data_IF_190016165053
#
_entry.id   IF_190016165053
#
_cell.length_a   1.000
_cell.length_b   1.000
_cell.length_c   1.000
_cell.angle_alpha   90.00
_cell.angle_beta   90.00
_cell.angle_gamma   90.00
#
_symmetry.space_group_name_H-M   'P 1'
#
loop_
_entity.id
_entity.type
_entity.pdbx_description
1 polymer ?
#
# COMPACT_ATOMS: atom_id res chain seq x y z
N UNK A 1 -8.06 -24.13 34.06
CA UNK A 1 -6.96 -23.33 33.37
C UNK A 1 -6.30 -23.98 31.86
N UNK A 2 -6.82 -24.06 31.23
CA UNK A 2 -6.56 -25.09 29.98
C UNK A 2 -4.93 -24.69 29.69
N UNK A 3 -4.17 -25.78 29.87
CA UNK A 3 -2.53 -25.31 29.15
C UNK A 3 -2.20 -26.05 28.15
N UNK A 4 -2.32 -24.80 27.22
CA UNK A 4 -1.82 -24.55 25.54
C UNK A 4 -0.18 -24.81 25.22
N UNK A 5 -0.13 -26.34 25.41
CA UNK A 5 1.36 -26.78 25.12
C UNK A 5 1.39 -26.57 23.81
N UNK A 6 2.19 -25.16 23.41
CA UNK A 6 2.35 -24.96 21.87
C UNK A 6 3.44 -25.93 21.85
N UNK A 7 3.44 -26.91 21.45
CA UNK A 7 4.59 -28.07 21.18
C UNK A 7 5.05 -27.32 19.16
N UNK A 8 6.36 -26.48 19.27
CA UNK A 8 6.59 -26.31 18.04
C UNK A 8 6.39 -24.71 17.31
N UNK A 9 6.76 -23.65 18.14
CA UNK A 9 6.90 -22.61 17.77
C UNK A 9 8.62 -22.38 16.90
N UNK A 10 8.41 -22.62 15.35
CA UNK A 10 9.55 -22.94 15.14
C UNK A 10 10.02 -21.40 14.42
N UNK A 11 11.06 -21.49 14.86
CA UNK A 11 11.63 -20.05 14.76
C UNK A 11 12.13 -19.83 13.79
N UNK A 12 11.04 -19.04 12.71
CA UNK A 12 11.90 -18.10 11.07
C UNK A 12 13.21 -18.34 11.19
N UNK A 13 13.64 -18.62 10.09
CA UNK A 13 15.34 -18.16 9.57
C UNK A 13 14.93 -16.85 9.63
N UNK A 14 16.38 -16.63 10.01
CA UNK A 14 16.66 -14.71 9.58
C UNK A 14 16.30 -14.05 8.79
N UNK A 15 16.16 -14.95 7.32
CA UNK A 15 15.81 -14.54 5.82
C UNK A 15 14.40 -14.18 6.09
N UNK A 16 13.80 -15.26 6.62
CA UNK A 16 12.09 -15.20 6.38
C UNK A 16 11.85 -14.25 7.94
N UNK A 17 12.65 -14.16 9.18
CA UNK A 17 11.88 -13.07 9.31
C UNK A 17 12.50 -11.35 8.78
N UNK A 18 13.48 -11.16 7.84
CA UNK A 18 13.41 -9.85 7.10
C UNK A 18 11.95 -10.04 5.91
N UNK A 19 11.94 -11.00 5.34
CA UNK A 19 10.61 -10.97 4.38
C UNK A 19 9.13 -10.55 5.63
N UNK A 20 9.20 -10.76 6.63
CA UNK A 20 7.89 -11.09 7.54
C UNK A 20 7.93 -10.09 8.02
N UNK A 21 9.45 -8.94 8.05
CA UNK A 21 9.40 -8.02 8.95
C UNK A 21 9.27 -6.42 7.75
N UNK A 22 8.59 -6.94 6.34
CA UNK A 22 9.00 -6.10 5.04
C UNK A 22 10.08 -5.59 4.60
N UNK A 23 11.22 -6.48 4.45
CA UNK A 23 12.25 -6.26 4.14
C UNK A 23 11.97 -5.47 2.36
N UNK A 24 12.50 -4.63 2.22
CA UNK A 24 13.01 -3.38 1.61
C UNK A 24 12.58 -3.78 -0.15
N UNK A 25 11.02 -3.94 0.42
CA UNK A 25 10.50 -3.70 -1.39
C UNK A 25 10.12 -2.85 -1.36
N UNK A 26 10.93 -1.64 -1.74
CA UNK A 26 10.69 0.10 -1.82
C UNK A 26 9.72 -0.21 -2.94
N UNK A 27 8.31 -0.11 -2.61
CA UNK A 27 7.04 -0.39 -2.77
C UNK A 27 7.10 1.27 -4.12
N UNK A 28 8.12 0.84 -5.24
CA UNK A 28 7.24 2.06 -6.10
C UNK A 28 5.98 2.45 -6.05
N UNK A 29 5.37 3.70 -6.05
CA UNK A 29 4.45 4.40 -6.24
C UNK A 29 4.10 3.94 -7.42
N UNK A 30 2.57 3.74 -7.77
CA UNK A 30 2.07 3.88 -8.95
C UNK A 30 2.22 5.73 -10.08
N UNK A 31 2.29 4.92 -11.27
CA UNK A 31 2.76 6.06 -12.25
C UNK A 31 1.23 5.87 -13.31
N UNK A 32 1.15 7.15 -13.58
CA UNK A 32 -0.04 7.35 -14.71
C UNK A 32 -1.47 7.64 -13.93
N UNK A 33 -2.35 7.57 -14.58
CA UNK A 33 -4.01 8.03 -14.46
C UNK A 33 -4.64 6.58 -13.56
N UNK A 34 -5.00 6.95 -12.63
CA UNK A 34 -6.15 5.92 -12.14
C UNK A 34 -7.95 6.25 -11.95
N UNK A 35 -8.21 5.44 -11.97
CA UNK A 35 -9.84 6.12 -11.69
C UNK A 35 -10.61 5.62 -10.32
N UNK A 36 -9.48 4.31 -9.92
CA UNK A 36 -9.91 4.01 -8.19
C UNK A 36 -8.82 4.53 -7.46
N UNK A 37 -9.07 4.79 -6.75
CA UNK A 37 -8.40 5.80 -5.61
C UNK A 37 -8.97 6.46 -4.74
N UNK A 38 -8.07 6.67 -3.47
CA UNK A 38 -9.23 7.42 -2.55
C UNK A 38 -8.34 8.39 -2.64
N UNK A 39 -9.32 10.09 -2.35
CA UNK A 39 -9.80 11.00 -2.41
C UNK A 39 -9.73 12.06 -1.02
N UNK A 40 -8.86 12.62 -0.81
CA UNK A 40 -8.39 13.69 0.27
C UNK A 40 -9.65 14.59 0.52
N UNK A 41 -10.82 14.85 -0.40
CA UNK A 41 -11.28 15.88 -0.88
C UNK A 41 -10.91 16.97 -1.28
N UNK A 42 -9.68 17.83 -1.29
CA UNK A 42 -8.89 18.76 -1.39
C UNK A 42 -7.98 18.84 -2.74
N UNK A 43 -8.19 17.51 -3.97
CA UNK A 43 -7.80 17.89 -4.90
C UNK A 43 -6.34 17.36 -5.04
N UNK A 44 -6.05 15.74 -3.49
CA UNK A 44 -5.01 15.58 -3.67
C UNK A 44 -5.38 13.64 -3.67
N UNK A 45 -5.15 12.69 -3.74
CA UNK A 45 -5.40 11.21 -4.27
C UNK A 45 -4.34 10.19 -3.66
N UNK A 46 -4.78 9.17 -3.36
CA UNK A 46 -3.89 8.01 -2.71
C UNK A 46 -4.74 6.67 -3.83
N UNK A 47 -3.30 6.25 -4.39
CA UNK A 47 -3.62 4.73 -5.38
C UNK A 47 -2.57 3.43 -4.83
N UNK A 48 -3.33 2.90 -4.07
CA UNK A 48 -2.66 1.42 -3.73
C UNK A 48 -1.21 0.92 -4.71
N UNK A 49 -0.07 0.84 -4.42
CA UNK A 49 0.67 0.79 -3.39
C UNK A 49 0.90 2.05 -2.63
N UNK A 50 0.89 3.41 -3.00
CA UNK A 50 0.77 4.72 -2.94
C UNK A 50 0.87 5.04 -1.41
N UNK A 51 1.00 5.39 -0.46
CA UNK A 51 1.06 6.27 0.59
C UNK A 51 1.34 7.71 0.72
N UNK A 52 0.77 8.19 1.86
CA UNK A 52 1.54 9.51 2.31
C UNK A 52 2.65 9.53 2.50
N UNK A 53 3.92 10.55 2.19
CA UNK A 53 3.23 11.98 1.74
C UNK A 53 3.45 11.82 0.08
N UNK A 54 3.35 10.40 -0.69
CA UNK A 54 3.72 10.45 -2.25
C UNK A 54 2.07 10.39 -2.43
N UNK A 55 1.21 11.31 -2.89
CA UNK A 55 0.03 12.18 -3.35
C UNK A 55 0.10 12.52 -4.57
N UNK A 56 -1.33 11.78 -5.29
CA UNK A 56 -1.33 12.13 -6.97
C UNK A 56 -2.27 13.04 -6.86
N UNK A 57 -2.64 13.65 -7.75
CA UNK A 57 -3.46 14.66 -8.24
C UNK A 57 -4.89 14.27 -8.75
N UNK A 58 -6.30 14.88 -8.45
CA UNK A 58 -7.28 15.05 -9.13
C UNK A 58 -7.39 15.16 -10.30
N UNK A 59 -7.37 14.65 -11.19
CA UNK A 59 -7.28 15.18 -12.85
C UNK A 59 -8.99 15.16 -13.82
N UNK A 60 -9.29 15.90 -13.99
CA UNK A 60 -10.73 15.67 -14.80
C UNK A 60 -10.65 15.15 -16.58
N UNK A 61 -10.55 13.74 -16.58
CA UNK A 61 -9.97 13.37 -17.37
C UNK A 61 -11.05 13.50 -18.61
N UNK A 62 -11.14 13.04 -19.82
CA UNK A 62 -11.51 13.82 -21.04
C UNK A 62 -13.36 12.99 -21.66
N UNK A 63 -13.37 12.24 -20.73
CA UNK A 63 -14.57 11.48 -20.24
C UNK A 63 -15.44 11.76 -19.48
N UNK A 64 -14.83 13.33 -19.09
CA UNK A 64 -15.64 14.12 -17.56
C UNK A 64 -15.73 13.25 -16.16
N UNK A 65 -14.95 12.14 -16.07
CA UNK A 65 -14.70 11.30 -15.11
C UNK A 65 -13.16 11.96 -14.12
N UNK A 66 -13.14 12.00 -12.99
CA UNK A 66 -12.02 11.84 -12.29
C UNK A 66 -11.16 11.09 -12.02
N UNK A 67 -9.79 11.49 -12.17
CA UNK A 67 -8.62 10.55 -12.00
C UNK A 67 -7.58 10.74 -11.02
N UNK A 68 -6.44 9.88 -10.43
CA UNK A 68 -5.77 10.08 -9.69
C UNK A 68 -4.79 9.51 -10.66
N UNK A 69 -4.08 10.98 -10.94
CA UNK A 69 -2.39 10.64 -11.89
C UNK A 69 -1.63 11.33 -10.88
N UNK A 70 -0.49 9.99 -10.94
CA UNK A 70 1.28 10.81 -10.74
C UNK A 70 2.05 10.95 -11.38
#
# INVERSE_FOLDING_TARGET
MKNSNLKKGQKLSREAQKSVLGGDFEIQCASGCYNFYLSDGQGNCLVPPCASPNFGTEVKGANGRYQCCY
#
